data_IF_434170817908
#
_entry.id   IF_434170817908
#
_cell.length_a   1.000
_cell.length_b   1.000
_cell.length_c   1.000
_cell.angle_alpha   90.00
_cell.angle_beta   90.00
_cell.angle_gamma   90.00
#
_symmetry.space_group_name_H-M   'P 1'
#
loop_
_entity.id
_entity.type
_entity.pdbx_description
1 polymer ?
#
# COMPACT_ATOMS: atom_id res chain seq x y z
N UNK A 1 15.06 -8.11 11.51
CA UNK A 1 14.50 -6.54 10.70
C UNK A 1 13.10 -6.45 12.07
N UNK A 2 12.94 -5.42 12.29
CA UNK A 2 12.48 -4.87 13.47
C UNK A 2 11.06 -3.88 12.50
N UNK A 3 9.71 -4.40 12.97
CA UNK A 3 8.74 -3.94 12.92
C UNK A 3 8.63 -2.60 12.94
N UNK A 4 8.12 -1.94 12.09
CA UNK A 4 8.16 0.15 11.99
C UNK A 4 6.30 0.33 11.55
N UNK A 5 5.65 1.19 12.71
CA UNK A 5 4.19 1.58 11.84
C UNK A 5 4.75 2.71 11.23
N UNK A 6 3.97 2.85 9.97
CA UNK A 6 3.90 3.97 8.94
C UNK A 6 2.94 4.72 8.85
N UNK A 7 2.83 5.96 9.06
CA UNK A 7 1.61 6.55 8.55
C UNK A 7 2.07 7.65 6.87
N UNK A 8 0.19 6.95 6.46
CA UNK A 8 0.31 7.45 5.14
C UNK A 8 -1.20 8.33 5.05
N UNK A 9 -1.20 9.36 4.42
CA UNK A 9 -2.39 9.78 4.58
C UNK A 9 -2.89 9.91 2.85
N UNK A 10 -4.42 9.18 3.37
CA UNK A 10 -4.96 9.12 1.29
C UNK A 10 -6.41 9.84 1.57
N UNK A 11 -6.49 10.20 0.46
CA UNK A 11 -8.10 11.07 0.61
C UNK A 11 -9.26 9.76 0.63
N UNK A 12 -10.61 10.12 1.12
CA UNK A 12 -11.48 9.56 1.17
C UNK A 12 -12.20 10.55 1.42
N UNK A 13 -13.57 9.84 0.98
CA UNK A 13 -15.29 10.50 1.17
C UNK A 13 -15.42 10.37 2.58
N UNK A 14 -15.11 8.96 3.18
CA UNK A 14 -15.58 8.89 4.33
C UNK A 14 -14.81 8.28 5.42
N UNK A 15 -14.93 7.64 6.54
CA UNK A 15 -14.16 7.26 7.57
C UNK A 15 -14.31 5.44 6.79
N UNK A 16 -14.95 4.72 6.64
CA UNK A 16 -15.29 3.78 6.33
C UNK A 16 -14.53 3.62 5.24
N UNK A 17 -14.04 3.98 4.01
CA UNK A 17 -13.31 4.06 3.15
C UNK A 17 -12.30 3.73 3.63
N UNK A 18 -11.51 4.82 4.49
CA UNK A 18 -10.29 5.00 4.86
C UNK A 18 -9.94 3.90 5.51
N UNK A 19 -10.51 3.58 6.67
CA UNK A 19 -10.74 2.35 7.32
C UNK A 19 -10.21 1.28 6.38
N UNK A 20 -10.63 0.68 5.25
CA UNK A 20 -11.35 -0.35 4.13
C UNK A 20 -9.34 -0.59 3.47
N UNK A 21 -9.01 1.02 3.08
CA UNK A 21 -8.04 0.90 2.57
C UNK A 21 -6.76 0.45 3.56
N UNK A 22 -6.66 0.82 4.55
CA UNK A 22 -6.11 0.29 6.30
C UNK A 22 -6.26 -0.91 6.31
N UNK A 23 -7.25 -1.63 6.20
CA UNK A 23 -7.71 -3.13 6.21
C UNK A 23 -6.82 -3.70 5.57
N UNK A 24 -6.96 -3.26 4.19
CA UNK A 24 -6.30 -4.10 2.77
C UNK A 24 -5.14 -4.20 2.52
N UNK A 25 -4.16 -2.69 3.56
CA UNK A 25 -2.88 -2.94 3.18
C UNK A 25 -2.44 -3.79 4.06
N UNK A 26 -3.12 -4.05 5.22
CA UNK A 26 -2.63 -4.59 6.39
C UNK A 26 -2.84 -6.21 6.14
N UNK A 27 -3.63 -6.49 5.67
CA UNK A 27 -4.55 -7.42 5.29
C UNK A 27 -2.84 -8.18 4.22
N UNK A 28 -2.85 -7.43 2.79
CA UNK A 28 -1.66 -7.91 2.00
C UNK A 28 -0.25 -8.74 3.00
N UNK A 29 0.09 -7.31 3.92
CA UNK A 29 0.77 -7.62 4.42
C UNK A 29 1.06 -8.73 5.24
N UNK A 30 0.26 -8.98 6.28
CA UNK A 30 0.12 -10.39 7.02
C UNK A 30 0.06 -11.59 6.01
N UNK A 31 -0.60 -11.67 4.37
CA UNK A 31 -1.00 -12.87 3.94
C UNK A 31 0.68 -12.48 3.09
N UNK A 32 1.12 -11.78 2.72
CA UNK A 32 2.07 -12.28 1.89
C UNK A 32 3.26 -13.21 3.22
N UNK A 33 3.39 -12.59 4.32
CA UNK A 33 4.16 -12.83 5.73
C UNK A 33 3.69 -15.01 5.31
N UNK A 34 2.32 -15.05 5.32
CA UNK A 34 2.47 -16.52 5.30
C UNK A 34 2.69 -16.49 3.93
N UNK A 35 2.98 -16.61 3.31
CA UNK A 35 3.71 -17.18 2.06
C UNK A 35 5.20 -16.88 2.44
N UNK A 36 5.54 -16.45 3.14
CA UNK A 36 6.71 -16.62 3.14
C UNK A 36 7.67 -15.43 2.81
N UNK A 37 7.02 -14.04 2.66
CA UNK A 37 7.97 -12.96 1.59
C UNK A 37 7.20 -12.06 3.21
N UNK A 38 8.41 -11.69 3.32
CA UNK A 38 8.39 -10.58 4.27
C UNK A 38 8.35 -8.99 3.19
N UNK A 39 7.68 -8.38 3.78
CA UNK A 39 7.13 -7.17 3.09
C UNK A 39 8.13 -5.52 3.75
N UNK A 40 9.23 -5.71 3.28
CA UNK A 40 10.35 -4.72 3.73
C UNK A 40 9.99 -3.10 3.04
N UNK A 41 10.18 -2.49 4.29
CA UNK A 41 10.14 -0.54 3.60
C UNK A 41 10.78 -0.36 2.64
N UNK A 42 11.85 -0.97 2.41
CA UNK A 42 12.64 -0.75 1.79
C UNK A 42 12.08 -1.26 0.48
N UNK A 43 11.70 -2.47 0.15
CA UNK A 43 10.72 -2.42 -1.10
C UNK A 43 9.49 -2.24 -1.40
N UNK A 44 8.91 -1.30 -0.65
CA UNK A 44 7.73 -0.46 -0.80
C UNK A 44 8.22 0.54 -1.38
N UNK A 45 9.20 1.14 -1.25
CA UNK A 45 9.42 2.28 -1.53
C UNK A 45 10.31 2.37 -2.51
N UNK A 46 10.99 1.18 -2.92
CA UNK A 46 11.29 0.61 -4.04
C UNK A 46 10.19 0.78 -5.42
N UNK A 47 9.25 0.24 -4.89
CA UNK A 47 7.60 -0.20 -5.52
C UNK A 47 7.31 1.65 -5.96
N UNK A 48 6.72 2.01 -5.05
CA UNK A 48 6.53 2.99 -4.86
C UNK A 48 7.33 4.23 -5.92
N UNK A 49 8.29 4.17 -6.12
CA UNK A 49 9.30 4.91 -7.26
C UNK A 49 9.35 4.30 -8.49
N UNK A 50 8.99 3.16 -8.41
CA UNK A 50 9.06 2.42 -9.93
C UNK A 50 7.79 2.66 -10.73
N UNK A 51 6.84 3.11 -10.09
CA UNK A 51 5.34 3.28 -10.07
C UNK A 51 4.99 4.53 -10.85
N UNK A 52 5.95 5.46 -9.99
CA UNK A 52 5.38 6.89 -10.25
C UNK A 52 5.66 7.27 -11.78
N UNK A 53 4.39 7.90 -12.07
CA UNK A 53 4.37 7.95 -13.45
C UNK A 53 4.02 6.93 -14.64
N UNK A 54 4.01 6.14 -14.29
CA UNK A 54 3.80 4.77 -14.76
C UNK A 54 2.19 4.71 -15.52
N UNK A 55 2.57 4.63 -16.44
CA UNK A 55 1.19 4.77 -17.70
C UNK A 55 -0.09 4.09 -16.93
N UNK A 56 0.07 2.62 -16.50
CA UNK A 56 -1.24 2.07 -16.36
C UNK A 56 -1.39 2.04 -14.61
N UNK A 57 -0.69 2.49 -13.77
CA UNK A 57 -0.80 2.83 -12.68
C UNK A 57 -1.26 4.34 -12.62
N UNK A 58 -0.93 5.47 -13.17
CA UNK A 58 -1.46 6.75 -13.19
C UNK A 58 -2.77 6.41 -14.15
N UNK A 59 -3.02 5.88 -14.89
CA UNK A 59 -4.82 5.30 -15.47
C UNK A 59 -5.70 4.93 -14.29
N UNK A 60 -4.73 3.98 -13.64
CA UNK A 60 -5.83 3.22 -12.44
C UNK A 60 -6.13 4.36 -11.22
N UNK A 61 -4.98 5.20 -10.95
CA UNK A 61 -5.51 6.04 -9.79
C UNK A 61 -5.90 7.34 -10.16
N UNK A 62 -6.52 7.85 -11.59
CA UNK A 62 -7.10 8.64 -12.02
C UNK A 62 -8.53 8.53 -12.44
N UNK A 63 -8.76 6.93 -12.52
CA UNK A 63 -10.04 6.21 -12.49
C UNK A 63 -10.85 6.79 -11.06
N UNK A 64 -12.01 6.64 -11.63
CA UNK A 64 -13.34 6.76 -10.83
C UNK A 64 -13.89 5.55 -10.18
#
# INVERSE_FOLDING_TARGET
MTPYKIEIYLYADSPEQAKRAQDAANRLVSDEYRRGILVTAVKVAEACQRFTANYFVENFLKSK
#
